data_IF_396390858962
#
_entry.id   IF_396390858962
#
_cell.length_a   1.000
_cell.length_b   1.000
_cell.length_c   1.000
_cell.angle_alpha   90.00
_cell.angle_beta   90.00
_cell.angle_gamma   90.00
#
_symmetry.space_group_name_H-M   'P 1'
#
loop_
_entity.id
_entity.type
_entity.pdbx_description
1 polymer ?
#
# COMPACT_ATOMS: atom_id res chain seq x y z
N UNK A 1 0.66 23.87 2.94
CA UNK A 1 1.32 22.72 2.30
C UNK A 1 1.05 21.24 2.77
N UNK A 2 0.18 20.37 2.07
CA UNK A 2 0.41 18.84 2.71
C UNK A 2 0.67 18.10 1.56
N UNK A 3 2.02 17.47 1.46
CA UNK A 3 2.80 16.33 1.04
C UNK A 3 3.09 15.07 1.95
N UNK A 4 2.81 13.79 0.43
CA UNK A 4 3.45 12.57 1.43
C UNK A 4 3.66 11.84 0.33
N UNK A 5 4.85 11.31 0.66
CA UNK A 5 5.40 10.07 0.63
C UNK A 5 4.91 8.67 -0.09
N UNK A 6 5.30 7.78 -0.69
CA UNK A 6 3.96 7.02 -0.80
C UNK A 6 4.91 5.84 -1.74
N UNK A 7 5.43 4.94 -0.86
CA UNK A 7 6.14 3.65 -1.42
C UNK A 7 5.05 2.16 -1.53
N UNK A 8 4.57 1.81 -2.20
CA UNK A 8 3.47 0.20 -2.17
C UNK A 8 4.80 -0.96 -1.57
N UNK A 9 4.33 -1.80 -0.94
CA UNK A 9 4.72 -2.93 -0.33
C UNK A 9 5.62 -2.44 0.56
N UNK A 10 6.64 -3.13 1.19
CA UNK A 10 7.59 -2.89 2.21
C UNK A 10 8.81 -2.03 2.03
N UNK A 11 8.42 -0.97 2.40
CA UNK A 11 9.27 0.65 2.11
C UNK A 11 10.20 1.22 3.44
N UNK A 12 10.75 0.14 4.39
CA UNK A 12 11.30 0.13 5.22
C UNK A 12 12.88 1.09 5.02
N UNK A 13 13.15 0.16 4.02
CA UNK A 13 14.96 0.97 3.58
C UNK A 13 14.62 2.19 2.91
N UNK A 14 13.55 2.94 2.49
CA UNK A 14 13.58 4.17 2.34
C UNK A 14 13.17 5.50 3.53
N UNK A 15 13.44 4.90 4.48
CA UNK A 15 12.58 5.82 5.69
C UNK A 15 13.76 6.72 6.17
N UNK A 16 15.07 6.61 5.42
CA UNK A 16 16.43 7.68 5.67
C UNK A 16 15.77 8.65 4.67
N UNK A 17 15.54 8.31 3.35
CA UNK A 17 15.05 9.06 2.44
C UNK A 17 13.77 10.33 2.21
N UNK A 18 13.07 9.16 3.01
CA UNK A 18 11.73 10.36 3.48
C UNK A 18 11.95 11.09 4.88
N UNK A 19 13.05 10.79 5.62
CA UNK A 19 13.07 11.61 6.20
C UNK A 19 13.88 13.46 6.24
N UNK A 20 14.61 13.07 5.39
CA UNK A 20 15.41 13.86 4.18
C UNK A 20 14.81 14.60 3.03
N UNK A 21 13.08 14.15 3.37
CA UNK A 21 12.62 15.18 2.09
C UNK A 21 11.24 15.37 2.55
N UNK A 22 11.10 16.70 2.47
CA UNK A 22 10.48 17.89 2.50
C UNK A 22 8.19 17.77 2.40
N UNK A 23 8.57 16.04 3.05
CA UNK A 23 7.15 15.28 3.41
C UNK A 23 6.59 15.77 5.24
N UNK A 24 5.47 15.78 5.08
CA UNK A 24 4.46 15.62 6.78
C UNK A 24 4.30 14.04 7.03
N UNK A 25 4.32 13.37 5.86
CA UNK A 25 3.85 11.73 6.47
C UNK A 25 4.26 10.57 5.06
N UNK A 26 4.91 9.61 5.71
CA UNK A 26 5.14 8.65 4.87
C UNK A 26 4.43 7.11 5.08
N UNK A 27 3.97 6.91 3.65
CA UNK A 27 2.37 5.73 3.38
C UNK A 27 3.36 4.97 2.70
N UNK A 28 3.37 3.65 3.82
CA UNK A 28 4.09 2.26 2.69
C UNK A 28 3.38 0.98 3.48
N UNK A 29 4.23 -0.47 3.35
CA UNK A 29 3.75 -1.55 4.06
C UNK A 29 5.10 -2.29 4.93
N UNK A 30 4.52 -3.12 5.83
CA UNK A 30 5.24 -4.36 6.20
C UNK A 30 6.15 -3.07 7.21
N UNK A 31 5.97 -2.28 8.12
CA UNK A 31 7.19 -1.60 8.63
C UNK A 31 7.03 -2.23 9.92
N UNK A 32 8.80 -2.75 10.17
CA UNK A 32 9.15 -3.92 11.06
C UNK A 32 9.77 -2.70 12.60
N UNK A 33 9.29 -3.24 13.59
CA UNK A 33 8.91 -2.15 14.60
C UNK A 33 10.17 -1.55 14.83
N UNK A 34 11.49 -2.25 15.22
CA UNK A 34 12.76 -1.07 15.44
C UNK A 34 12.71 -0.13 14.17
N UNK A 35 13.08 -0.20 13.18
CA UNK A 35 13.00 0.64 12.23
C UNK A 35 12.00 1.44 12.57
N UNK A 36 10.91 1.41 12.44
CA UNK A 36 9.45 2.55 12.36
C UNK A 36 10.01 3.37 13.80
N UNK A 37 10.03 2.54 15.08
CA UNK A 37 10.56 3.39 16.45
C UNK A 37 11.69 4.05 16.61
N UNK A 38 12.47 3.58 15.97
CA UNK A 38 13.73 4.70 15.52
C UNK A 38 13.55 6.27 14.51
N UNK A 39 12.94 5.63 13.42
CA UNK A 39 12.42 6.37 12.70
C UNK A 39 11.71 7.79 13.22
N UNK A 40 10.28 7.04 14.28
CA UNK A 40 9.40 8.25 14.98
C UNK A 40 10.50 9.12 16.07
N UNK A 41 11.51 8.75 16.69
CA UNK A 41 12.73 9.20 17.49
C UNK A 41 13.55 10.54 16.70
N UNK A 42 13.74 10.12 15.21
CA UNK A 42 14.73 10.76 14.21
C UNK A 42 13.90 11.66 13.54
N UNK A 43 12.63 11.56 13.21
CA UNK A 43 12.16 12.30 12.51
C UNK A 43 10.95 13.07 12.80
N UNK A 44 9.79 13.80 12.46
CA UNK A 44 9.04 14.63 12.48
C UNK A 44 7.73 13.92 11.48
N UNK A 45 8.25 13.07 10.29
CA UNK A 45 7.81 12.74 9.11
C UNK A 45 6.67 11.34 10.07
N UNK A 46 5.31 11.27 9.95
CA UNK A 46 4.38 10.84 10.18
C UNK A 46 4.37 8.94 9.57
N UNK A 47 4.62 7.82 9.94
CA UNK A 47 4.26 6.73 9.32
C UNK A 47 2.85 6.45 9.40
N UNK A 48 2.81 5.69 7.93
CA UNK A 48 1.72 5.24 7.76
C UNK A 48 1.51 3.52 7.00
N UNK A 49 1.71 3.10 8.11
CA UNK A 49 1.67 1.24 7.84
C UNK A 49 -0.28 1.10 7.38
N UNK A 50 0.15 0.48 6.11
CA UNK A 50 -1.44 -0.05 5.34
C UNK A 50 -0.98 -1.19 4.96
N UNK A 51 -1.89 -2.61 5.01
CA UNK A 51 -2.24 -3.43 4.69
C UNK A 51 -1.27 -3.36 3.12
N UNK A 52 -0.11 -4.46 3.03
CA UNK A 52 0.52 -5.04 2.05
C UNK A 52 0.12 -4.48 0.46
N UNK A 53 -1.22 -5.26 0.76
CA UNK A 53 -2.23 -5.55 -0.78
C UNK A 53 -2.96 -4.34 -0.67
N UNK A 54 -3.27 -3.70 -0.06
CA UNK A 54 -4.10 -2.23 -0.23
C UNK A 54 -3.05 -1.30 -1.05
N UNK A 55 -1.52 -1.13 -0.65
CA UNK A 55 -1.13 -0.42 -1.36
C UNK A 55 -0.33 -0.52 -2.43
N UNK A 56 -0.42 -2.18 -2.42
CA UNK A 56 0.10 -2.28 -4.21
C UNK A 56 -1.41 -2.94 -5.41
N UNK A 57 -2.35 -3.84 -4.63
CA UNK A 57 -3.41 -3.72 -5.67
C UNK A 57 -3.76 -2.59 -6.83
N UNK A 58 -4.00 -1.39 -6.49
CA UNK A 58 -4.17 -0.12 -7.14
C UNK A 58 -3.60 -0.32 -8.21
N UNK A 59 -2.46 -0.48 -8.25
CA UNK A 59 -1.56 -0.76 -9.55
C UNK A 59 -1.95 -1.78 -10.54
N UNK A 60 -2.76 -2.95 -9.91
CA UNK A 60 -3.44 -4.05 -11.18
C UNK A 60 -4.22 -3.23 -12.34
N UNK A 61 -5.28 -2.33 -11.84
CA UNK A 61 -6.10 -1.99 -12.44
C UNK A 61 -4.84 -0.92 -13.86
N UNK A 62 -4.27 -0.19 -13.49
CA UNK A 62 -3.06 0.61 -14.50
C UNK A 62 -2.49 -0.88 -15.34
N UNK A 63 -1.84 -1.32 -14.92
CA UNK A 63 -1.25 -2.76 -15.48
C UNK A 63 -2.08 -3.28 -16.71
N UNK A 64 -3.07 -3.81 -16.42
CA UNK A 64 -4.45 -3.62 -16.62
C UNK A 64 -4.90 -2.83 -17.87
N UNK A 65 -4.83 -1.64 -17.66
CA UNK A 65 -5.28 -0.79 -18.91
C UNK A 65 -3.96 -0.42 -19.91
N UNK A 66 -2.25 -0.73 -19.75
CA UNK A 66 -1.71 -0.77 -20.46
C UNK A 66 -1.61 -1.78 -21.41
N UNK A 67 -2.01 -2.78 -20.58
CA UNK A 67 -2.03 -4.43 -21.51
C UNK A 67 -3.24 -4.40 -22.94
N UNK A 68 -4.16 -3.65 -22.26
CA UNK A 68 -5.65 -3.28 -23.15
C UNK A 68 -5.41 -2.53 -24.23
N UNK A 69 -4.82 -1.31 -23.96
CA UNK A 69 -4.64 -0.06 -24.53
C UNK A 69 -3.70 -0.78 -25.78
N UNK A 70 -2.37 -1.58 -25.08
CA UNK A 70 -1.65 -2.25 -26.69
C UNK A 70 -2.10 -3.28 -27.52
N UNK A 71 -3.11 -4.10 -26.65
CA UNK A 71 -3.37 -5.54 -27.04
C UNK A 71 -4.83 -5.75 -27.71
N UNK A 72 -5.20 -4.59 -26.93
CA UNK A 72 -6.94 -4.33 -27.33
C UNK A 72 -7.59 -5.75 -27.80
N UNK A 73 -8.71 -6.47 -28.63
CA UNK A 73 -9.44 -7.81 -28.46
C UNK A 73 -8.27 -8.62 -28.46
N UNK A 74 -7.35 -8.87 -28.99
CA UNK A 74 -6.31 -9.43 -29.45
C UNK A 74 -5.58 -10.60 -27.65
N UNK A 75 -6.00 -9.70 -26.56
CA UNK A 75 -5.51 -10.26 -25.51
C UNK A 75 -6.84 -10.12 -24.05
N UNK A 76 -8.05 -10.77 -23.97
CA UNK A 76 -8.61 -10.47 -23.09
C UNK A 76 -7.70 -10.03 -21.30
N UNK A 77 -7.86 -9.18 -21.27
CA UNK A 77 -7.54 -8.68 -20.43
C UNK A 77 -8.16 -8.84 -18.66
N UNK A 78 -8.06 -8.98 -17.78
CA UNK A 78 -8.82 -9.38 -16.52
C UNK A 78 -8.28 -9.01 -14.95
N UNK A 79 -8.88 -7.85 -14.52
CA UNK A 79 -8.32 -8.28 -12.83
C UNK A 79 -8.68 -8.93 -11.74
N UNK A 80 -8.07 -9.62 -10.98
CA UNK A 80 -8.70 -10.49 -9.80
C UNK A 80 -9.38 -9.63 -8.95
N UNK A 81 -10.54 -9.29 -9.09
CA UNK A 81 -10.85 -8.72 -7.58
C UNK A 81 -11.33 -9.48 -6.23
N UNK A 82 -10.73 -10.24 -5.94
CA UNK A 82 -10.66 -11.25 -4.81
C UNK A 82 -9.38 -10.63 -4.00
N UNK A 83 -9.95 -10.24 -2.83
CA UNK A 83 -8.63 -9.61 -1.52
C UNK A 83 -7.58 -11.12 -1.15
N UNK A 84 -6.71 -10.76 -1.49
CA UNK A 84 -5.33 -12.09 -0.91
C UNK A 84 -4.65 -11.32 -0.05
N UNK A 85 -4.99 -10.19 0.46
CA UNK A 85 -4.05 -10.15 1.57
C UNK A 85 -4.96 -11.05 2.87
N UNK A 86 -3.59 -11.62 3.95
CA UNK A 86 -3.17 -12.50 4.56
C UNK A 86 -4.32 -11.99 5.67
N UNK A 87 -4.23 -10.95 6.07
CA UNK A 87 -4.42 -9.85 7.00
C UNK A 87 -5.77 -9.07 7.45
N UNK A 88 -7.02 -9.97 7.10
CA UNK A 88 -7.90 -9.60 6.51
C UNK A 88 -8.65 -9.42 7.96
N UNK A 89 -9.00 -8.16 8.30
CA UNK A 89 -10.37 -8.01 9.45
C UNK A 89 -11.52 -8.63 8.83
N UNK A 90 -11.68 -9.71 9.57
CA UNK A 90 -13.32 -10.16 9.51
C UNK A 90 -14.20 -9.28 10.05
N UNK A 91 -15.16 -9.05 9.24
CA UNK A 91 -16.42 -8.16 9.78
C UNK A 91 -17.33 -9.77 10.13
N UNK A 92 -17.28 -9.88 11.43
CA UNK A 92 -17.84 -10.69 11.92
C UNK A 92 -19.86 -10.23 11.67
N UNK A 93 -20.18 -10.32 10.57
CA UNK A 93 -21.50 -10.02 10.59
C UNK A 93 -22.00 -11.43 10.80
N UNK A 94 -22.57 -11.12 12.38
CA UNK A 94 -23.52 -12.30 13.12
C UNK A 94 -23.99 -12.85 12.40
N UNK A 95 -24.09 -14.06 11.97
CA UNK A 95 -25.25 -15.04 11.37
C UNK A 95 -25.93 -15.44 12.79
N UNK A 96 -26.88 -14.81 13.43
CA UNK A 96 -27.45 -14.64 14.25
C UNK A 96 -28.58 -13.78 13.54
N UNK A 97 -29.68 -14.51 12.56
CA UNK A 97 -31.61 -14.94 12.40
C UNK A 97 -31.81 -15.01 11.20
N UNK A 98 -32.80 -16.19 12.27
CA UNK A 98 -33.61 -17.27 11.50
C UNK A 98 -32.85 -18.42 10.65
#
# INVERSE_FOLDING_TARGET
MSRVAVCGGAGDSLLATVAAADVQAYVTADLRHHPADEHCRASQVALIDVAHWASEFPWCGQAAEVLRSHFGASLPVRVCTICTDPWNLDHETGRDQA
#
